data_IF_792109700948
#
_entry.id   IF_792109700948
#
_cell.length_a   1.000
_cell.length_b   1.000
_cell.length_c   1.000
_cell.angle_alpha   90.00
_cell.angle_beta   90.00
_cell.angle_gamma   90.00
#
_symmetry.space_group_name_H-M   'P 1'
#
loop_
_entity.id
_entity.type
_entity.pdbx_description
1 polymer ?
#
# COMPACT_ATOMS: atom_id res chain seq x y z
N UNK A 1 -10.70 -27.36 -7.11
CA UNK A 1 -10.44 -26.12 -7.19
C UNK A 1 -11.14 -25.54 -8.64
N UNK A 2 -12.39 -24.82 -8.25
CA UNK A 2 -12.51 -24.05 -9.75
C UNK A 2 -11.94 -22.91 -10.52
N UNK A 3 -11.94 -22.63 -11.83
CA UNK A 3 -11.41 -21.73 -12.21
C UNK A 3 -11.04 -20.20 -11.27
N UNK A 4 -12.80 -20.08 -11.12
CA UNK A 4 -13.17 -18.61 -10.63
C UNK A 4 -12.27 -18.48 -8.84
N UNK A 5 -12.09 -19.57 -8.34
CA UNK A 5 -11.47 -19.82 -7.24
C UNK A 5 -10.26 -19.91 -6.77
N UNK A 6 -9.61 -20.35 -7.87
CA UNK A 6 -8.00 -20.07 -8.14
C UNK A 6 -8.08 -18.19 -8.59
N UNK A 7 -8.36 -17.59 -9.55
CA UNK A 7 -8.38 -16.27 -10.09
C UNK A 7 -9.05 -15.30 -8.73
N UNK A 8 -9.61 -15.90 -7.80
CA UNK A 8 -10.34 -14.85 -6.44
C UNK A 8 -9.03 -15.23 -5.65
N UNK A 9 -8.18 -16.79 -5.54
CA UNK A 9 -7.31 -16.61 -4.71
C UNK A 9 -5.86 -15.85 -5.45
N UNK A 10 -5.76 -15.77 -6.54
CA UNK A 10 -4.60 -15.13 -6.95
C UNK A 10 -5.04 -13.35 -7.12
N UNK A 11 -5.75 -13.16 -7.17
CA UNK A 11 -5.73 -11.67 -6.98
C UNK A 11 -6.00 -11.26 -5.35
N UNK A 12 -6.13 -12.29 -4.53
CA UNK A 12 -6.03 -12.21 -3.17
C UNK A 12 -4.32 -11.78 -2.89
N UNK A 13 -3.78 -12.96 -3.11
CA UNK A 13 -2.18 -13.24 -2.91
C UNK A 13 -1.75 -12.04 -3.53
N UNK A 14 -2.27 -11.62 -5.00
CA UNK A 14 -1.14 -10.25 -5.72
C UNK A 14 -1.43 -8.97 -4.85
N UNK A 15 -2.41 -8.79 -4.64
CA UNK A 15 -2.86 -7.86 -3.67
C UNK A 15 -2.31 -7.74 -2.10
N UNK A 16 -2.17 -8.76 -1.74
CA UNK A 16 -0.93 -8.97 0.06
C UNK A 16 0.24 -8.84 -0.47
N UNK A 17 0.77 -9.53 -1.37
CA UNK A 17 2.20 -9.53 -1.83
C UNK A 17 2.16 -7.54 -2.10
N UNK A 18 1.58 -7.05 -3.17
CA UNK A 18 1.46 -5.64 -3.27
C UNK A 18 1.63 -4.59 -2.52
N UNK A 19 0.57 -5.09 -0.91
CA UNK A 19 0.27 -4.16 0.34
C UNK A 19 1.66 -4.74 1.03
N UNK A 20 2.09 -5.70 1.05
CA UNK A 20 3.62 -5.84 1.69
C UNK A 20 4.78 -4.82 1.50
N UNK A 21 4.94 -5.42 0.44
CA UNK A 21 6.01 -4.34 -0.66
C UNK A 21 6.30 -3.25 -0.50
N UNK A 22 5.00 -2.64 -0.46
CA UNK A 22 4.77 -1.04 -0.58
C UNK A 22 4.66 -0.73 0.69
N UNK A 23 4.18 -1.08 1.70
CA UNK A 23 3.46 -0.51 2.95
C UNK A 23 4.94 -1.28 3.98
N UNK A 24 5.82 -2.45 3.37
CA UNK A 24 6.60 -3.55 4.23
C UNK A 24 7.86 -2.10 3.51
N UNK A 25 7.97 -1.44 2.59
CA UNK A 25 9.18 -1.13 1.75
C UNK A 25 9.01 0.57 2.54
N UNK A 26 7.72 1.36 2.79
CA UNK A 26 8.04 2.31 3.13
C UNK A 26 8.71 2.35 4.83
N UNK A 27 7.72 1.32 5.45
CA UNK A 27 7.90 1.04 7.16
C UNK A 27 9.66 0.75 7.26
N UNK A 28 10.42 0.09 6.54
CA UNK A 28 11.70 -0.59 6.37
C UNK A 28 12.65 0.73 5.91
N UNK A 29 11.87 1.61 5.47
CA UNK A 29 13.01 2.61 5.02
C UNK A 29 12.87 3.74 5.91
N UNK A 30 11.58 3.59 6.87
CA UNK A 30 11.18 4.61 7.69
C UNK A 30 12.43 4.41 9.21
N UNK A 31 12.41 3.07 9.49
CA UNK A 31 12.72 2.49 10.78
C UNK A 31 14.61 1.88 10.19
N UNK A 32 14.64 1.76 9.45
CA UNK A 32 16.28 1.01 9.23
C UNK A 32 17.11 1.98 8.38
N UNK A 33 16.54 2.44 6.80
CA UNK A 33 17.41 3.21 6.17
C UNK A 33 17.63 4.79 6.31
N UNK A 34 16.04 5.59 7.09
CA UNK A 34 16.40 6.79 7.34
C UNK A 34 17.36 7.24 8.65
N UNK A 35 16.94 6.19 10.02
CA UNK A 35 18.09 6.32 11.32
C UNK A 35 19.64 6.23 11.23
N UNK A 36 20.06 5.45 9.84
CA UNK A 36 21.53 5.41 9.14
C UNK A 36 21.43 6.34 8.21
N UNK A 37 21.18 6.96 7.93
CA UNK A 37 21.65 8.15 6.92
C UNK A 37 21.60 7.74 5.47
N UNK A 38 20.70 6.58 5.48
CA UNK A 38 20.82 5.91 3.78
C UNK A 38 19.47 5.76 3.23
N UNK A 39 18.82 7.02 3.40
CA UNK A 39 17.12 6.80 2.76
C UNK A 39 17.71 6.94 0.93
N UNK A 40 18.42 7.80 0.56
CA UNK A 40 19.01 7.56 -0.87
C UNK A 40 18.86 6.10 -1.31
N UNK A 41 19.16 4.96 -0.72
CA UNK A 41 18.76 4.02 -1.36
C UNK A 41 17.05 3.29 -1.74
N UNK A 42 16.46 4.40 -1.10
CA UNK A 42 15.09 3.84 -1.32
C UNK A 42 15.00 3.82 -3.23
N UNK A 43 15.81 4.93 -3.91
CA UNK A 43 15.66 4.90 -5.31
C UNK A 43 15.80 3.62 -5.92
N UNK A 44 16.42 2.50 -5.39
CA UNK A 44 16.63 1.16 -5.82
C UNK A 44 15.97 0.53 -5.75
N UNK A 45 14.46 0.92 -4.98
CA UNK A 45 13.30 0.07 -4.34
C UNK A 45 12.08 0.71 -5.93
N UNK A 46 12.41 1.49 -6.97
CA UNK A 46 11.49 2.15 -7.93
C UNK A 46 10.64 1.07 -8.51
N UNK A 47 11.89 -0.16 -9.46
CA UNK A 47 11.11 -0.89 -9.53
C UNK A 47 9.89 -2.03 -8.78
N UNK A 48 10.27 -2.24 -8.06
CA UNK A 48 9.26 -3.22 -7.48
C UNK A 48 8.33 -1.84 -6.41
N UNK A 49 8.30 -1.37 -6.48
CA UNK A 49 7.42 0.05 -5.75
C UNK A 49 6.65 0.00 -7.34
N UNK A 50 7.00 0.11 -8.55
CA UNK A 50 5.73 0.39 -9.41
C UNK A 50 5.20 -0.86 -9.55
N UNK A 51 5.73 -2.13 -9.62
CA UNK A 51 5.18 -3.15 -9.83
C UNK A 51 4.35 -3.78 -8.92
N UNK A 52 4.75 -3.03 -6.99
CA UNK A 52 3.54 -3.31 -6.60
C UNK A 52 2.50 -2.43 -6.59
N UNK A 53 2.47 -1.08 -7.06
CA UNK A 53 1.67 -0.08 -7.35
C UNK A 53 0.60 -0.42 -8.55
N UNK A 54 0.93 -1.37 -9.39
CA UNK A 54 0.49 -1.73 -10.57
C UNK A 54 -0.29 -2.51 -9.78
N UNK A 55 0.02 -4.24 -9.38
CA UNK A 55 -0.68 -5.26 -8.85
C UNK A 55 -1.57 -4.64 -7.47
N UNK A 56 -1.51 -3.91 -6.95
CA UNK A 56 -1.77 -3.04 -6.12
C UNK A 56 -3.82 -2.33 -6.39
N UNK A 57 -3.62 -1.59 -7.53
CA UNK A 57 -4.37 -1.16 -8.25
C UNK A 57 -5.25 -1.87 -9.24
N UNK A 58 -4.37 -3.00 -9.60
CA UNK A 58 -5.56 -4.29 -10.75
C UNK A 58 -6.00 -4.96 -9.35
N UNK A 59 -6.02 -5.16 -8.66
CA UNK A 59 -6.16 -5.92 -7.37
C UNK A 59 -7.42 -5.35 -6.80
N UNK A 60 -7.14 -4.48 -6.14
CA UNK A 60 -7.76 -3.68 -5.93
C UNK A 60 -9.08 -3.05 -6.63
N UNK A 61 -9.09 -2.42 -7.46
CA UNK A 61 -10.00 -2.36 -8.72
C UNK A 61 -10.71 -3.83 -9.03
N UNK A 62 -10.24 -4.99 -8.79
CA UNK A 62 -10.85 -6.07 -9.55
C UNK A 62 -12.10 -6.43 -7.97
N UNK A 63 -11.27 -6.13 -6.64
CA UNK A 63 -11.82 -6.31 -5.55
C UNK A 63 -13.37 -5.18 -5.54
N UNK A 64 -12.95 -4.31 -5.92
CA UNK A 64 -13.86 -3.14 -5.93
C UNK A 64 -15.39 -3.25 -6.72
N UNK A 65 -14.98 -4.15 -8.44
CA UNK A 65 -15.75 -4.69 -9.42
C UNK A 65 -16.53 -5.79 -9.19
N UNK A 66 -16.12 -6.56 -7.96
CA UNK A 66 -16.76 -8.35 -7.62
C UNK A 66 -17.03 -8.19 -5.98
N UNK A 67 -16.95 -6.91 -5.58
CA UNK A 67 -17.78 -7.38 -4.10
C UNK A 67 -18.78 -6.06 -4.17
N UNK A 68 -20.16 -6.64 -4.09
CA UNK A 68 -21.09 -5.03 -4.12
C UNK A 68 -21.31 -5.37 -2.27
N UNK A 69 -20.78 -4.33 -1.41
CA UNK A 69 -20.79 -4.35 -0.02
C UNK A 69 -22.64 -3.53 -0.23
N UNK A 70 -23.51 -4.17 0.54
CA UNK A 70 -24.92 -3.68 0.73
C UNK A 70 -25.07 -3.28 1.54
N UNK A 71 -24.16 -2.80 2.80
CA UNK A 71 -23.86 -2.80 4.71
C UNK A 71 -24.33 -1.44 4.62
N UNK A 72 -25.22 -0.07 4.86
CA UNK A 72 -24.97 0.91 5.26
C UNK A 72 -23.43 1.12 5.91
N UNK A 73 -22.82 2.35 5.81
CA UNK A 73 -21.51 2.75 6.46
C UNK A 73 -20.06 1.79 5.81
N UNK A 74 -20.09 1.04 5.18
CA UNK A 74 -19.28 0.09 4.01
C UNK A 74 -18.39 1.03 3.50
N UNK A 75 -19.12 2.11 2.63
CA UNK A 75 -18.83 2.76 1.52
C UNK A 75 -17.68 3.81 2.00
N UNK A 76 -18.00 4.31 3.25
CA UNK A 76 -17.55 5.16 3.89
C UNK A 76 -15.84 4.87 4.62
N UNK A 77 -16.07 3.71 5.05
CA UNK A 77 -14.63 3.44 5.76
C UNK A 77 -13.81 2.72 4.67
N UNK A 78 -14.34 2.36 3.60
CA UNK A 78 -13.84 1.63 2.41
C UNK A 78 -13.40 3.30 1.66
N UNK A 79 -13.84 3.93 1.43
CA UNK A 79 -13.47 5.15 0.80
C UNK A 79 -11.99 5.69 1.75
N UNK A 80 -11.84 5.93 3.17
CA UNK A 80 -10.97 6.50 3.63
C UNK A 80 -9.88 5.37 3.69
N UNK A 81 -9.73 3.71 3.69
CA UNK A 81 -8.99 3.26 3.27
C UNK A 81 -8.42 3.02 1.70
N UNK A 82 -9.17 3.51 0.78
CA UNK A 82 -8.92 3.60 -0.18
C UNK A 82 -8.10 5.18 -0.71
N UNK A 83 -8.15 6.42 -0.11
CA UNK A 83 -7.55 7.88 -0.11
C UNK A 83 -5.84 7.49 0.56
N UNK A 84 -6.06 6.62 1.99
CA UNK A 84 -5.27 5.60 1.97
C UNK A 84 -4.11 5.15 1.60
N UNK A 85 -4.59 4.76 1.03
CA UNK A 85 -3.78 3.46 0.23
C UNK A 85 -2.94 4.76 -0.68
N UNK A 86 -4.03 5.27 -1.58
CA UNK A 86 -3.60 6.35 -2.79
C UNK A 86 -2.34 7.55 -2.18
N UNK A 87 -2.96 7.49 -0.64
CA UNK A 87 -1.35 8.60 -0.36
C UNK A 87 0.14 7.72 0.30
N UNK A 88 -0.17 6.77 0.48
CA UNK A 88 1.14 5.50 0.54
C UNK A 88 1.77 5.27 -0.74
N UNK A 89 0.85 4.99 -2.31
CA UNK A 89 1.38 4.97 -3.12
C UNK A 89 2.07 6.24 -3.72
N UNK A 90 1.53 7.50 -3.26
CA UNK A 90 2.15 8.66 -4.13
C UNK A 90 3.46 8.87 -3.34
N UNK A 91 3.33 8.12 -1.88
CA UNK A 91 4.43 9.24 -1.02
C UNK A 91 5.42 7.87 -1.17
N UNK A 92 5.46 6.69 -1.94
CA UNK A 92 6.27 5.44 -2.27
C UNK A 92 7.05 6.24 -3.92
N UNK A 93 5.99 6.12 -4.84
CA UNK A 93 6.33 6.42 -6.10
C UNK A 93 7.41 7.96 -6.11
N UNK A 94 6.71 8.61 -5.70
CA UNK A 94 8.03 9.91 -5.14
C UNK A 94 9.35 9.81 -4.22
N UNK A 95 9.34 9.12 -3.17
CA UNK A 95 10.26 8.76 -2.99
C UNK A 95 11.29 8.13 -3.45
N UNK A 96 11.34 7.05 -4.45
CA UNK A 96 11.95 6.31 -5.32
C UNK A 96 12.10 6.77 -6.27
N UNK A 97 11.93 8.64 -6.88
CA UNK A 97 12.38 9.16 -7.95
C UNK A 97 13.62 9.42 -7.73
N UNK A 98 14.00 9.06 -8.91
CA UNK A 98 16.15 10.07 -9.25
C UNK A 98 15.83 11.41 -8.89
N UNK A 99 16.61 12.04 -8.02
CA UNK A 99 16.86 13.51 -8.20
C UNK A 99 16.26 14.24 -6.78
N UNK A 100 15.47 13.04 -6.37
CA UNK A 100 14.68 13.74 -4.71
C UNK A 100 15.93 13.71 -4.08
N UNK A 101 15.99 15.29 -3.69
CA UNK A 101 17.15 15.45 -2.34
C UNK A 101 16.78 14.67 -1.01
N UNK A 102 17.51 14.19 -0.35
CA UNK A 102 17.69 13.63 1.22
C UNK A 102 16.73 13.85 2.28
N UNK A 103 16.43 15.23 2.22
CA UNK A 103 15.94 15.81 3.00
C UNK A 103 14.23 16.05 2.78
N UNK A 104 14.11 15.86 1.27
CA UNK A 104 12.62 15.68 1.32
C UNK A 104 12.39 14.26 0.39
N UNK A 105 13.17 13.34 0.36
CA UNK A 105 12.93 11.81 1.12
C UNK A 105 12.47 11.65 2.00
N UNK A 106 13.53 11.84 2.90
CA UNK A 106 13.04 11.37 4.21
C UNK A 106 11.76 11.68 5.03
N UNK A 107 11.53 13.11 4.33
CA UNK A 107 10.03 13.11 5.21
C UNK A 107 8.68 12.35 4.04
N UNK A 108 9.47 12.13 2.69
CA UNK A 108 8.27 11.42 1.84
C UNK A 108 7.75 9.64 2.30
N UNK A 109 9.26 9.26 2.83
CA UNK A 109 9.58 8.18 3.37
C UNK A 109 8.47 8.38 5.23
N UNK A 110 8.44 9.29 5.74
CA UNK A 110 8.53 9.29 6.99
C UNK A 110 6.80 9.43 6.86
N UNK A 111 6.25 10.42 6.07
CA UNK A 111 4.87 10.23 5.82
C UNK A 111 4.21 9.25 5.22
N UNK A 112 4.90 8.59 4.63
CA UNK A 112 4.31 7.50 3.96
C UNK A 112 4.67 6.04 4.92
N UNK A 113 5.55 6.24 5.86
CA UNK A 113 5.26 4.80 6.38
C UNK A 113 4.09 5.14 7.34
N UNK A 114 3.84 6.41 8.19
CA UNK A 114 3.04 6.88 9.07
C UNK A 114 1.88 6.32 8.16
N UNK A 115 1.56 6.71 6.80
CA UNK A 115 -0.03 6.46 6.61
C UNK A 115 -0.25 4.96 5.84
N UNK A 116 1.30 4.21 5.92
CA UNK A 116 0.85 2.71 5.87
C UNK A 116 0.28 1.96 7.36
N UNK A 117 0.98 2.54 8.55
CA UNK A 117 0.47 2.12 9.52
C UNK A 117 -0.96 2.49 9.64
N UNK A 118 -1.37 3.66 9.67
CA UNK A 118 -2.75 3.83 9.40
C UNK A 118 -3.63 3.40 8.81
N UNK A 119 -3.23 2.89 7.39
CA UNK A 119 -3.68 1.55 6.76
C UNK A 119 -3.93 0.14 7.35
N UNK A 120 -3.20 -0.47 7.83
CA UNK A 120 -2.92 -1.44 8.36
C UNK A 120 -4.02 -1.07 9.88
N UNK A 121 -4.01 -0.78 10.95
CA UNK A 121 -4.85 0.09 11.91
C UNK A 121 -6.18 0.07 11.22
N UNK A 122 -6.71 0.98 10.51
CA UNK A 122 -7.97 0.69 9.65
C UNK A 122 -8.87 -0.60 8.82
N UNK A 123 -7.33 -1.54 8.47
CA UNK A 123 -7.75 -2.81 7.98
C UNK A 123 -8.03 -3.86 9.11
N UNK A 124 -7.48 -3.38 10.40
CA UNK A 124 -7.55 -4.14 11.20
C UNK A 124 -8.66 -4.45 11.75
N UNK A 125 -9.51 -2.55 12.18
CA UNK A 125 -10.19 -2.30 12.25
C UNK A 125 -11.56 -2.66 11.73
N UNK A 126 -11.74 -2.37 10.97
CA UNK A 126 -12.87 -2.78 9.85
C UNK A 126 -12.75 -4.43 9.88
N UNK A 127 -11.85 -5.59 10.01
CA UNK A 127 -12.10 -6.64 10.35
C UNK A 127 -12.84 -6.84 11.28
N UNK A 128 -12.77 -6.20 12.60
CA UNK A 128 -13.11 -6.52 13.61
C UNK A 128 -15.13 -6.24 13.67
N UNK A 129 -15.16 -5.85 13.07
CA UNK A 129 -16.99 -5.35 12.74
C UNK A 129 -17.22 -6.55 11.71
N UNK A 130 -16.48 -6.65 10.74
CA UNK A 130 -16.97 -7.97 9.53
C UNK A 130 -16.77 -8.76 10.04
N UNK A 131 -16.84 -9.79 11.37
CA UNK A 131 -17.04 -10.70 12.07
C UNK A 131 -18.44 -10.74 11.88
#
# INVERSE_FOLDING_TARGET
MSANEALALLSRAMHIVSVVTLAGGMIFSWLVLKPVGQVRHVEKFGPAAVMAIVGLLASGLYNVLTKVAVQPGYHAVFGIKFILALHVIAMAFLSTRPGVDDTRRSRLVSSGAISSFAVIVVSAWLRTFSR
#
